data_IF_943092601129
#
_entry.id   IF_943092601129
#
_cell.length_a   1.000
_cell.length_b   1.000
_cell.length_c   1.000
_cell.angle_alpha   90.00
_cell.angle_beta   90.00
_cell.angle_gamma   90.00
#
_symmetry.space_group_name_H-M   'P 1'
#
loop_
_entity.id
_entity.type
_entity.pdbx_description
1 polymer ?
#
# COMPACT_ATOMS: atom_id res chain seq x y z
N UNK A 1 6.64 20.03 44.31
CA UNK A 1 6.05 20.36 42.58
C UNK A 1 5.76 18.75 42.13
N UNK A 2 4.82 18.41 42.73
CA UNK A 2 4.03 16.81 42.15
C UNK A 2 2.78 17.44 41.28
N UNK A 3 2.76 16.53 40.20
CA UNK A 3 0.86 16.72 39.27
C UNK A 3 1.41 17.53 38.02
N UNK A 4 1.38 16.79 36.66
CA UNK A 4 0.33 17.01 36.00
C UNK A 4 0.70 15.90 34.97
N UNK A 5 -0.33 14.53 34.97
CA UNK A 5 -0.97 13.92 34.15
C UNK A 5 -0.66 13.28 32.87
N UNK A 6 -0.42 11.98 33.00
CA UNK A 6 0.34 11.53 31.24
C UNK A 6 -0.49 10.78 30.54
N UNK A 7 -2.13 11.21 30.57
CA UNK A 7 -3.15 10.56 30.01
C UNK A 7 -3.35 11.32 28.74
N UNK A 8 -3.11 12.50 28.15
CA UNK A 8 -3.13 13.49 27.05
C UNK A 8 -2.09 13.38 25.93
N UNK A 9 -1.16 12.34 26.22
CA UNK A 9 0.20 11.95 25.26
C UNK A 9 -0.58 10.99 24.23
N UNK A 10 -0.90 10.00 24.71
CA UNK A 10 -1.63 8.53 23.92
C UNK A 10 -2.52 8.72 23.25
N UNK A 11 -3.53 9.20 23.09
CA UNK A 11 -4.35 9.86 22.63
C UNK A 11 -3.97 10.89 21.28
N UNK A 12 -3.19 11.62 21.23
CA UNK A 12 -2.27 12.75 20.43
C UNK A 12 -1.77 11.67 19.41
N UNK A 13 -0.94 11.05 19.76
CA UNK A 13 0.42 10.23 19.55
C UNK A 13 -0.28 9.16 18.49
N UNK A 14 -1.64 8.26 19.09
CA UNK A 14 -2.32 7.21 18.38
C UNK A 14 -2.94 8.51 17.04
N UNK A 15 -3.15 10.04 17.22
CA UNK A 15 -3.93 10.18 16.48
C UNK A 15 -3.12 10.67 15.65
N UNK A 16 -1.78 11.13 15.94
CA UNK A 16 -0.96 11.34 14.71
C UNK A 16 -0.51 10.43 13.88
N UNK A 17 -0.30 8.98 14.50
CA UNK A 17 -0.04 7.81 14.09
C UNK A 17 -0.95 7.55 12.94
N UNK A 18 -1.96 7.54 13.46
CA UNK A 18 -3.49 7.35 12.31
C UNK A 18 -3.31 8.31 11.24
N UNK A 19 -3.72 9.60 12.16
CA UNK A 19 -3.51 10.89 10.51
C UNK A 19 -1.97 10.70 9.37
N UNK A 20 -0.65 10.13 9.91
CA UNK A 20 0.46 10.06 9.20
C UNK A 20 0.18 8.74 8.51
N UNK A 21 -0.23 7.44 8.93
CA UNK A 21 -0.50 6.15 8.23
C UNK A 21 -1.57 6.31 7.16
N UNK A 22 -2.58 7.05 7.20
CA UNK A 22 -3.40 7.55 6.45
C UNK A 22 -2.85 8.47 5.40
N UNK A 23 -2.15 10.06 5.46
CA UNK A 23 -1.50 10.40 3.90
C UNK A 23 -0.07 9.42 3.60
N UNK A 24 0.53 8.78 4.66
CA UNK A 24 1.56 7.42 3.66
C UNK A 24 0.74 6.65 2.86
N UNK A 25 -0.53 6.19 3.43
CA UNK A 25 -1.62 5.12 2.48
C UNK A 25 -1.72 5.74 1.50
N UNK A 26 -2.49 6.90 1.13
CA UNK A 26 -3.17 8.10 0.21
C UNK A 26 -1.87 8.17 -0.50
N UNK A 27 -0.54 8.98 -0.24
CA UNK A 27 0.84 8.60 -1.11
C UNK A 27 0.83 7.51 -1.79
N UNK A 28 1.35 6.53 -0.98
CA UNK A 28 1.15 4.91 -1.48
C UNK A 28 0.61 4.89 -2.35
N UNK A 29 -1.07 4.91 -2.57
CA UNK A 29 -1.85 4.52 -3.62
C UNK A 29 -1.58 5.59 -4.73
N UNK A 30 -1.13 6.87 -4.33
CA UNK A 30 -1.17 7.82 -5.42
C UNK A 30 0.15 7.39 -6.29
N UNK A 31 1.35 7.33 -5.64
CA UNK A 31 2.52 7.28 -6.00
C UNK A 31 3.17 5.91 -6.59
N UNK A 32 3.46 5.18 -5.46
CA UNK A 32 4.12 3.51 -5.26
C UNK A 32 3.04 2.74 -5.71
N UNK A 33 1.82 2.67 -5.93
CA UNK A 33 0.79 2.13 -6.20
C UNK A 33 0.43 0.43 -5.29
N UNK A 34 1.06 0.81 -3.88
CA UNK A 34 0.56 -0.17 -3.32
C UNK A 34 -0.91 -0.42 -2.81
N UNK A 35 -1.68 -0.22 -3.21
CA UNK A 35 -3.29 -0.84 -3.44
C UNK A 35 -3.47 -1.44 -5.06
N UNK A 36 -1.89 -1.78 -5.36
CA UNK A 36 -2.39 -2.68 -7.01
C UNK A 36 -2.49 -4.08 -6.52
N UNK A 37 -2.05 -4.19 -5.38
CA UNK A 37 -2.51 -5.58 -4.75
C UNK A 37 -3.76 -5.45 -4.59
N UNK A 38 -4.25 -5.09 -4.08
CA UNK A 38 -5.56 -5.08 -3.52
C UNK A 38 -6.70 -4.79 -4.75
N UNK A 39 -6.26 -4.09 -5.37
CA UNK A 39 -6.98 -3.84 -6.94
C UNK A 39 -6.89 -4.97 -7.97
N UNK A 40 -5.64 -5.70 -7.78
CA UNK A 40 -5.98 -7.11 -8.41
C UNK A 40 -6.68 -7.98 -7.65
N UNK A 41 -6.76 -8.49 -6.22
CA UNK A 41 -7.63 -9.28 -5.72
C UNK A 41 -8.95 -9.00 -5.99
N UNK A 42 -9.85 -7.64 -6.23
CA UNK A 42 -10.82 -6.85 -6.13
C UNK A 42 -11.24 -7.58 -8.17
N UNK A 43 -9.99 -7.59 -8.74
CA UNK A 43 -10.06 -7.55 -9.86
C UNK A 43 -10.81 -9.02 -10.53
N UNK A 44 -9.65 -10.03 -9.82
CA UNK A 44 -9.82 -11.42 -9.18
C UNK A 44 -11.14 -12.27 -9.34
N UNK A 45 -11.25 -11.49 -8.10
CA UNK A 45 -13.07 -11.67 -7.66
C UNK A 45 -13.96 -11.26 -8.31
N UNK A 46 -13.93 -10.22 -8.89
CA UNK A 46 -14.78 -9.80 -9.78
C UNK A 46 -14.73 -10.46 -11.35
N UNK A 47 -13.76 -10.88 -11.72
CA UNK A 47 -13.62 -11.63 -12.92
C UNK A 47 -13.82 -13.25 -12.65
N UNK A 48 -13.84 -13.92 -11.14
CA UNK A 48 -14.34 -15.45 -11.30
C UNK A 48 -13.19 -16.15 -11.71
N UNK A 49 -11.96 -15.90 -12.04
CA UNK A 49 -11.09 -16.56 -12.51
C UNK A 49 -11.27 -17.95 -11.12
N UNK A 50 -11.13 -19.12 -11.50
CA UNK A 50 -11.33 -19.84 -11.10
C UNK A 50 -9.80 -20.94 -11.02
N UNK A 51 -8.70 -19.85 -10.91
CA UNK A 51 -7.35 -19.73 -10.17
C UNK A 51 -7.22 -19.07 -8.86
N UNK A 52 -6.15 -20.19 -8.28
CA UNK A 52 -6.15 -19.31 -6.92
C UNK A 52 -4.97 -18.11 -7.31
N UNK A 53 -5.68 -17.11 -6.68
CA UNK A 53 -5.03 -15.22 -6.69
C UNK A 53 -3.60 -15.44 -6.52
N UNK A 54 -2.87 -14.97 -7.00
CA UNK A 54 -1.17 -14.82 -6.57
C UNK A 54 -1.06 -14.75 -5.60
N UNK A 55 0.27 -14.67 -4.56
CA UNK A 55 0.46 -13.84 -3.22
C UNK A 55 1.16 -12.59 -3.77
N UNK A 56 0.98 -11.91 -2.56
CA UNK A 56 1.52 -10.29 -2.46
C UNK A 56 2.37 -9.92 -3.27
N UNK A 57 3.76 -10.96 -2.22
CA UNK A 57 5.19 -11.15 -2.76
C UNK A 57 5.47 -11.12 -4.56
N UNK A 58 4.39 -12.25 -5.06
CA UNK A 58 4.66 -13.22 -6.50
C UNK A 58 3.87 -11.84 -6.91
N UNK A 59 2.81 -11.35 -6.94
CA UNK A 59 2.13 -10.26 -7.77
C UNK A 59 3.50 -8.90 -8.17
N UNK A 60 4.01 -8.65 -6.86
CA UNK A 60 5.63 -7.72 -6.64
C UNK A 60 6.57 -8.05 -7.86
N UNK A 61 6.89 -9.28 -8.05
CA UNK A 61 7.78 -9.66 -8.73
C UNK A 61 7.24 -9.85 -10.29
N UNK A 62 6.28 -10.27 -9.97
CA UNK A 62 6.30 -10.64 -11.88
C UNK A 62 5.75 -8.86 -12.38
N UNK A 63 5.20 -7.96 -11.42
CA UNK A 63 5.07 -6.14 -12.06
C UNK A 63 6.67 -5.89 -12.16
N UNK A 64 7.45 -5.85 -10.97
CA UNK A 64 8.81 -5.96 -11.39
C UNK A 64 9.45 -6.11 -12.51
N UNK A 65 9.41 -7.44 -12.76
CA UNK A 65 9.96 -8.45 -13.58
C UNK A 65 9.10 -7.85 -15.16
N UNK A 66 7.87 -7.74 -15.02
CA UNK A 66 7.23 -6.80 -16.47
C UNK A 66 8.02 -5.04 -16.79
N UNK A 67 7.82 -4.71 -15.84
CA UNK A 67 8.70 -3.40 -15.84
C UNK A 67 10.18 -3.32 -16.48
N UNK A 68 10.70 -4.47 -16.15
CA UNK A 68 12.35 -4.57 -16.52
C UNK A 68 12.01 -4.96 -17.66
N UNK A 69 11.52 -6.41 -18.34
CA UNK A 69 11.25 -6.84 -19.23
C UNK A 69 10.68 -5.83 -20.21
N UNK A 70 10.09 -5.14 -20.43
CA UNK A 70 9.45 -3.75 -21.09
C UNK A 70 9.74 -2.84 -20.74
N UNK A 71 11.26 -2.54 -20.51
CA UNK A 71 11.60 -0.41 -20.17
C UNK A 71 11.09 0.15 -21.70
N UNK A 72 10.44 0.44 -21.21
CA UNK A 72 9.91 1.77 -22.56
C UNK A 72 10.84 2.88 -21.86
N UNK A 73 11.91 2.38 -22.25
CA UNK A 73 13.09 3.73 -22.43
C UNK A 73 12.33 4.61 -23.70
N UNK A 74 12.20 5.26 -23.71
CA UNK A 74 12.09 6.43 -25.15
C UNK A 74 12.98 7.40 -24.64
N UNK A 75 13.87 5.92 -25.41
CA UNK A 75 15.25 6.72 -26.57
C UNK A 75 14.69 7.27 -28.22
N UNK A 76 14.22 8.08 -27.32
CA UNK A 76 14.08 9.43 -28.81
C UNK A 76 14.59 10.40 -28.19
#
# INVERSE_FOLDING_TARGET
MSDVSPELNSVSLAARITRAAKVARWYARGVVGADAYDRYLEHHTRTGCDVAPMTEREFWRDKTDRQERNPTSRCC
#
